data_IF_699659474699
#
_entry.id   IF_699659474699
#
_cell.length_a   1.000
_cell.length_b   1.000
_cell.length_c   1.000
_cell.angle_alpha   90.00
_cell.angle_beta   90.00
_cell.angle_gamma   90.00
#
_symmetry.space_group_name_H-M   'P 1'
#
loop_
_entity.id
_entity.type
_entity.pdbx_description
1 polymer ?
#
# COMPACT_ATOMS: atom_id res chain seq x y z
N UNK A 1 -3.31 3.04 0.65
CA UNK A 1 -4.93 3.58 0.81
C UNK A 1 -5.39 4.57 -0.50
N UNK A 2 -6.85 4.27 -0.43
CA UNK A 2 -7.60 5.46 -2.10
C UNK A 2 -7.53 6.76 -1.80
N UNK A 3 -7.28 7.23 -2.37
CA UNK A 3 -7.56 8.86 -2.84
C UNK A 3 -8.84 9.61 -2.43
N UNK A 4 -8.39 10.40 -1.78
CA UNK A 4 -9.73 11.56 -1.75
C UNK A 4 -10.22 11.42 -0.51
N UNK A 5 -9.51 10.68 0.51
CA UNK A 5 -9.90 10.12 1.72
C UNK A 5 -10.16 11.40 2.61
N UNK A 6 -11.20 11.74 3.67
CA UNK A 6 -11.35 12.89 4.53
C UNK A 6 -11.49 12.20 5.95
N UNK A 7 -10.24 11.81 6.38
CA UNK A 7 -11.19 10.97 8.02
C UNK A 7 -11.16 12.32 9.19
N UNK A 8 -10.32 13.72 8.62
CA UNK A 8 -11.36 14.82 9.37
C UNK A 8 -12.03 15.03 10.10
N UNK A 9 -13.04 14.57 8.49
CA UNK A 9 -14.77 14.26 8.78
C UNK A 9 -15.07 13.49 10.53
N UNK A 10 -14.18 12.50 10.38
CA UNK A 10 -14.68 11.68 11.81
C UNK A 10 -13.66 11.94 13.16
N UNK A 11 -12.99 13.44 13.33
CA UNK A 11 -12.00 13.88 14.16
C UNK A 11 -10.42 12.75 14.06
N UNK A 12 -10.10 11.76 12.86
CA UNK A 12 -9.01 11.24 12.96
C UNK A 12 -8.10 11.87 11.93
N UNK A 13 -7.02 11.57 12.49
CA UNK A 13 -5.61 12.13 11.74
C UNK A 13 -5.20 11.24 10.32
N UNK A 14 -4.89 12.08 9.42
CA UNK A 14 -4.73 12.15 7.88
C UNK A 14 -3.69 11.18 7.92
N UNK A 15 -3.32 10.03 7.29
CA UNK A 15 -1.88 9.54 7.14
C UNK A 15 -1.63 9.45 5.84
N UNK A 16 -2.13 9.84 4.65
CA UNK A 16 -1.82 10.25 3.44
C UNK A 16 -0.31 10.76 3.14
N UNK A 17 -0.26 12.09 3.91
CA UNK A 17 0.89 12.67 3.82
C UNK A 17 2.23 11.55 4.22
N UNK A 18 1.95 11.04 5.63
CA UNK A 18 2.93 10.08 6.13
C UNK A 18 3.44 8.91 4.78
N UNK A 19 2.80 8.52 4.30
CA UNK A 19 2.83 7.59 2.91
C UNK A 19 3.52 7.88 1.84
N UNK A 20 2.62 9.21 1.56
CA UNK A 20 3.75 9.76 0.58
C UNK A 20 5.62 10.11 0.69
N UNK A 21 5.43 10.13 2.13
CA UNK A 21 7.14 10.50 2.73
C UNK A 21 7.48 9.38 2.89
N UNK A 22 7.38 8.35 1.89
CA UNK A 22 7.86 7.15 2.09
C UNK A 22 8.84 7.09 1.04
N UNK A 23 9.16 7.77 0.02
CA UNK A 23 9.73 7.56 -1.10
C UNK A 23 10.71 8.61 -0.18
N UNK A 24 10.37 10.07 0.14
CA UNK A 24 11.99 10.88 0.93
C UNK A 24 12.68 9.89 1.36
N UNK A 25 12.16 8.50 2.41
CA UNK A 25 12.92 7.92 3.21
C UNK A 25 13.64 6.34 2.29
N UNK A 26 13.57 6.51 1.29
CA UNK A 26 14.24 5.57 0.65
C UNK A 26 13.82 4.42 0.19
N UNK A 27 12.35 4.23 0.43
CA UNK A 27 11.26 3.08 0.47
C UNK A 27 10.62 3.31 -0.52
N UNK A 28 11.23 2.64 -1.97
CA UNK A 28 11.15 2.79 -3.22
C UNK A 28 10.23 1.76 -3.66
N UNK A 29 10.07 0.69 -2.83
CA UNK A 29 9.30 -0.94 -3.35
C UNK A 29 8.02 -0.65 -2.26
N UNK A 30 7.01 -0.18 -2.69
CA UNK A 30 5.65 -0.61 -2.01
C UNK A 30 5.01 -1.42 -2.96
N UNK A 31 4.81 -2.43 -2.53
CA UNK A 31 3.83 -3.98 -3.18
C UNK A 31 2.67 -3.55 -2.76
N UNK A 32 1.56 -3.69 -3.43
CA UNK A 32 0.08 -4.50 -3.41
C UNK A 32 -0.28 -5.47 -4.05
N UNK A 33 -1.13 -6.44 -3.50
CA UNK A 33 -1.38 -7.45 -4.03
C UNK A 33 -2.80 -7.42 -5.05
N UNK A 34 -2.56 -7.93 -6.33
CA UNK A 34 -3.57 -7.90 -7.32
C UNK A 34 -4.50 -8.35 -6.78
N UNK A 35 -5.23 -9.56 -6.64
CA UNK A 35 -6.26 -10.35 -6.32
C UNK A 35 -6.88 -9.61 -5.13
N UNK A 36 -6.56 -8.64 -4.29
CA UNK A 36 -6.97 -7.76 -3.36
C UNK A 36 -7.61 -6.52 -4.03
N UNK A 37 -6.99 -5.88 -4.61
CA UNK A 37 -7.38 -4.79 -5.37
C UNK A 37 -8.59 -5.49 -5.96
N UNK A 38 -8.86 -6.59 -6.62
CA UNK A 38 -9.83 -7.31 -7.66
C UNK A 38 -10.49 -7.30 -6.97
N UNK A 39 -10.64 -8.27 -5.69
CA UNK A 39 -11.84 -8.67 -4.94
C UNK A 39 -12.30 -7.01 -4.57
N UNK A 40 -11.44 -6.27 -4.06
CA UNK A 40 -12.14 -5.15 -3.15
C UNK A 40 -13.03 -4.08 -4.76
N UNK A 41 -13.30 -4.60 -6.21
CA UNK A 41 -12.90 -3.95 -7.11
C UNK A 41 -12.42 -2.51 -7.00
N UNK A 42 -11.31 -2.58 -6.65
CA UNK A 42 -10.21 -1.34 -6.79
C UNK A 42 -9.90 -1.31 -8.16
N UNK A 43 -9.30 -0.04 -8.55
CA UNK A 43 -8.36 -0.49 -9.54
C UNK A 43 -6.69 0.28 -8.94
N UNK A 44 -5.63 0.35 -9.41
CA UNK A 44 -4.26 1.01 -8.57
C UNK A 44 -4.55 2.34 -9.03
N UNK A 45 -4.45 3.05 -10.23
CA UNK A 45 -4.78 4.56 -9.84
C UNK A 45 -6.01 5.35 -9.19
N UNK A 46 -6.48 4.65 -8.60
CA UNK A 46 -6.97 4.78 -7.25
C UNK A 46 -6.28 5.13 -6.13
N UNK A 47 -4.93 4.09 -6.02
CA UNK A 47 -3.94 3.96 -4.89
C UNK A 47 -3.28 5.81 -4.66
N UNK A 48 -3.13 6.09 -3.59
CA UNK A 48 -2.46 7.42 -3.50
C UNK A 48 -1.41 7.44 -3.45
N UNK A 49 -0.22 6.36 -3.26
CA UNK A 49 1.02 6.23 -3.47
C UNK A 49 1.54 5.54 -4.75
N UNK A 50 2.79 5.43 -4.89
CA UNK A 50 3.11 4.72 -6.55
C UNK A 50 3.22 3.40 -5.94
N UNK A 51 2.47 2.12 -6.31
CA UNK A 51 2.74 1.24 -6.09
C UNK A 51 3.29 0.28 -7.18
N UNK A 52 3.48 -0.97 -6.72
CA UNK A 52 3.84 -1.84 -8.09
C UNK A 52 2.63 -3.29 -7.99
N UNK A 53 2.07 -3.26 -8.59
CA UNK A 53 1.09 -4.73 -8.26
C UNK A 53 1.21 -5.95 -8.57
N UNK A 54 1.59 -6.56 -7.95
CA UNK A 54 1.94 -7.84 -7.94
C UNK A 54 0.95 -9.19 -7.46
N UNK A 55 1.17 -10.61 -8.20
CA UNK A 55 0.53 -11.59 -7.60
C UNK A 55 0.49 -11.74 -6.89
N UNK A 56 -0.23 -12.70 -5.73
CA UNK A 56 -0.30 -12.99 -4.49
C UNK A 56 0.85 -14.38 -4.45
N UNK A 57 1.47 -15.03 -5.59
CA UNK A 57 2.19 -16.03 -5.40
C UNK A 57 3.64 -15.21 -5.55
N UNK A 58 3.50 -14.32 -6.20
CA UNK A 58 4.70 -13.07 -5.96
C UNK A 58 4.96 -12.56 -4.77
N UNK A 59 4.17 -12.06 -4.53
CA UNK A 59 3.71 -11.64 -2.90
C UNK A 59 4.36 -12.57 -1.92
N UNK A 60 3.73 -13.83 -2.39
CA UNK A 60 4.39 -14.63 -1.29
C UNK A 60 5.51 -15.52 -1.38
N UNK A 61 6.36 -15.21 -2.48
CA UNK A 61 7.65 -15.74 -2.71
C UNK A 61 8.70 -14.57 -2.38
N UNK A 62 8.14 -13.38 -1.71
CA UNK A 62 9.23 -11.95 -1.38
C UNK A 62 9.11 -11.95 0.25
N UNK A 63 7.55 -12.16 0.65
CA UNK A 63 7.47 -13.25 2.15
C UNK A 63 8.72 -13.79 2.45
N UNK A 64 8.61 -14.97 1.70
CA UNK A 64 9.47 -16.31 2.23
C UNK A 64 11.02 -15.86 2.02
N UNK A 65 11.17 -15.10 1.15
CA UNK A 65 12.78 -14.58 1.23
C UNK A 65 13.02 -13.75 2.17
N UNK A 66 12.32 -12.55 3.12
CA UNK A 66 12.85 -12.07 3.98
C UNK A 66 12.86 -12.86 4.90
N UNK A 67 14.18 -12.28 5.86
CA UNK A 67 14.30 -12.95 7.00
C UNK A 67 13.95 -12.43 8.11
N UNK A 68 13.05 -11.01 7.90
CA UNK A 68 12.39 -10.35 8.99
C UNK A 68 11.48 -9.87 9.00
N UNK A 69 10.04 -10.15 9.37
CA UNK A 69 8.88 -9.63 8.77
C UNK A 69 8.25 -9.04 9.95
N UNK A 70 7.97 -7.62 9.59
CA UNK A 70 7.10 -7.17 11.04
C UNK A 70 5.54 -7.02 10.52
N UNK A 71 4.72 -7.63 11.36
CA UNK A 71 3.31 -7.39 11.42
C UNK A 71 2.88 -6.36 12.31
N UNK A 72 1.57 -5.24 11.21
CA UNK A 72 1.02 -4.56 12.22
C UNK A 72 -0.72 -5.08 11.83
#
# INVERSE_FOLDING_TARGET
MVKNQQPEALQLKNITPILNALEIYDIKEVLVEKESIEECGLAERQLTIAVKVESRCEIQRQINSADHIFSF
#
